data_IF_704102529490
#
_entry.id   IF_704102529490
#
_cell.length_a   1.000
_cell.length_b   1.000
_cell.length_c   1.000
_cell.angle_alpha   90.00
_cell.angle_beta   90.00
_cell.angle_gamma   90.00
#
_symmetry.space_group_name_H-M   'P 1'
#
loop_
_entity.id
_entity.type
_entity.pdbx_description
1 polymer ?
#
# COMPACT_ATOMS: atom_id res chain seq x y z
N UNK A 1 16.48 8.08 -1.14
CA UNK A 1 16.19 6.63 -1.05
C UNK A 1 16.89 6.04 0.00
N UNK A 2 16.92 5.15 0.69
CA UNK A 2 17.24 4.48 1.39
C UNK A 2 18.75 3.91 0.94
N UNK A 3 18.51 3.14 -0.49
CA UNK A 3 19.61 2.78 -1.46
C UNK A 3 20.40 3.61 -2.02
N UNK A 4 20.92 4.74 -1.88
CA UNK A 4 21.46 5.52 -2.25
C UNK A 4 21.25 5.80 -3.63
N UNK A 5 20.25 5.62 -4.56
CA UNK A 5 19.29 6.18 -5.51
C UNK A 5 18.97 7.96 -5.53
N UNK A 6 20.57 9.06 -5.06
CA UNK A 6 20.36 9.96 -5.14
C UNK A 6 19.76 11.14 -6.91
N UNK A 7 19.75 10.36 -7.64
CA UNK A 7 19.56 10.89 -8.86
C UNK A 7 17.76 10.67 -9.18
N UNK A 8 17.24 9.90 -7.84
CA UNK A 8 15.63 9.69 -8.45
C UNK A 8 14.98 10.37 -7.39
N UNK A 9 14.00 11.25 -7.78
CA UNK A 9 12.86 12.19 -7.31
C UNK A 9 11.93 11.60 -7.06
N UNK A 10 11.16 11.49 -6.16
CA UNK A 10 9.46 10.95 -5.46
C UNK A 10 8.31 12.44 -6.36
N UNK A 11 7.67 12.04 -7.47
CA UNK A 11 6.77 13.61 -7.33
C UNK A 11 5.62 12.79 -7.54
N UNK A 12 4.58 13.56 -6.27
CA UNK A 12 3.29 13.46 -6.35
C UNK A 12 2.80 14.69 -6.96
N UNK A 13 1.47 14.07 -8.20
CA UNK A 13 0.95 14.59 -9.13
C UNK A 13 -0.25 15.61 -8.32
N UNK A 14 -0.07 17.11 -8.82
CA UNK A 14 -0.81 17.83 -8.71
C UNK A 14 -2.53 17.39 -8.46
N UNK A 15 -3.42 16.55 -9.09
CA UNK A 15 -4.12 16.05 -9.80
C UNK A 15 -4.19 15.00 -8.37
N UNK A 16 -3.66 14.62 -8.29
CA UNK A 16 -3.89 13.79 -7.04
C UNK A 16 -3.27 12.05 -7.35
N UNK A 17 -3.07 11.76 -6.03
CA UNK A 17 -2.76 10.13 -5.57
C UNK A 17 -3.37 9.71 -5.82
N UNK A 18 -3.75 7.96 -5.89
CA UNK A 18 -4.17 7.10 -5.07
C UNK A 18 -3.78 5.94 -3.69
N UNK A 19 -3.92 5.78 -2.80
CA UNK A 19 -3.47 4.74 -1.69
C UNK A 19 -4.80 3.37 -1.48
N UNK A 20 -3.81 2.68 -1.46
CA UNK A 20 -4.15 1.40 -1.48
C UNK A 20 -4.12 0.95 0.40
N UNK A 21 -4.92 -0.12 0.98
CA UNK A 21 -4.78 -0.28 1.96
C UNK A 21 -3.89 -2.12 1.64
N UNK A 22 -3.12 -1.92 2.49
CA UNK A 22 -2.67 -3.80 2.61
C UNK A 22 -3.53 -4.57 4.00
N UNK A 23 -3.75 -5.66 3.33
CA UNK A 23 -4.93 -6.65 4.26
C UNK A 23 -4.46 -7.83 5.09
N UNK A 24 -4.43 -8.17 6.21
CA UNK A 24 -4.35 -9.36 6.19
C UNK A 24 -5.32 -10.11 6.88
N UNK A 25 -5.66 -11.55 7.06
CA UNK A 25 -6.47 -12.22 7.48
C UNK A 25 -6.37 -13.48 7.71
N UNK A 26 -7.28 -14.03 8.90
CA UNK A 26 -6.72 -15.62 9.49
C UNK A 26 -7.62 -16.31 8.17
N UNK A 27 -7.48 -17.92 7.77
CA UNK A 27 -7.78 -17.91 6.78
C UNK A 27 -8.96 -19.31 7.72
N UNK A 28 -10.54 -19.44 7.52
CA UNK A 28 -11.23 -20.07 8.39
C UNK A 28 -10.40 -21.55 8.39
N UNK A 29 -10.37 -21.90 9.58
CA UNK A 29 -10.15 -23.04 9.80
C UNK A 29 -8.55 -23.52 10.00
N UNK A 30 -7.74 -22.09 10.13
CA UNK A 30 -6.02 -22.27 10.38
C UNK A 30 -6.03 -23.50 10.92
N UNK A 31 -4.67 -24.71 10.74
CA UNK A 31 -4.00 -25.18 11.90
C UNK A 31 -3.94 -25.11 12.92
N UNK A 32 -3.12 -23.78 13.12
CA UNK A 32 -2.56 -22.76 14.35
C UNK A 32 -3.01 -21.27 14.52
N UNK A 33 -4.24 -21.19 14.92
CA UNK A 33 -5.43 -20.71 15.14
C UNK A 33 -4.48 -19.13 16.09
N UNK A 34 -3.87 -19.76 17.21
CA UNK A 34 -2.99 -19.00 18.45
C UNK A 34 -2.05 -18.04 18.00
N UNK A 35 -1.29 -18.83 16.89
CA UNK A 35 -0.27 -18.18 16.43
C UNK A 35 -0.53 -17.35 15.35
N UNK A 36 -1.35 -17.35 14.40
CA UNK A 36 -1.98 -16.75 13.87
C UNK A 36 -2.68 -15.33 13.71
N UNK A 37 -3.18 -15.43 15.16
CA UNK A 37 -3.60 -14.58 16.00
C UNK A 37 -2.84 -13.34 16.42
N UNK A 38 -1.75 -14.25 16.72
CA UNK A 38 -0.35 -13.27 17.74
C UNK A 38 0.73 -12.83 16.13
N UNK A 39 0.53 -13.30 15.15
CA UNK A 39 1.03 -12.39 13.64
C UNK A 39 0.50 -11.36 13.72
N UNK A 40 -1.32 -11.49 13.58
CA UNK A 40 -2.34 -10.43 13.10
C UNK A 40 -2.07 -9.51 13.99
N UNK A 41 -1.68 -9.79 15.60
CA UNK A 41 -1.82 -8.79 16.66
C UNK A 41 -0.16 -8.12 16.71
N UNK A 42 1.00 -8.75 15.87
CA UNK A 42 1.89 -8.11 16.05
C UNK A 42 2.03 -7.24 14.56
N UNK A 43 1.41 -7.67 14.01
CA UNK A 43 1.55 -6.59 12.12
C UNK A 43 0.47 -5.81 12.47
N UNK A 44 -0.07 -5.16 13.45
CA UNK A 44 -1.13 -4.29 13.53
C UNK A 44 -0.30 -3.43 15.33
N UNK A 45 0.73 -4.17 16.00
CA UNK A 45 1.29 -3.25 16.87
C UNK A 45 2.52 -2.45 16.09
N UNK A 46 2.48 -1.35 17.68
CA UNK A 46 3.56 -0.15 16.89
C UNK A 46 4.86 -0.69 16.52
N UNK A 47 5.03 -2.09 17.76
CA UNK A 47 6.50 -2.64 17.82
C UNK A 47 6.95 -2.98 16.00
N UNK A 48 5.39 -4.16 15.65
CA UNK A 48 5.81 -4.50 14.50
C UNK A 48 5.96 -3.95 12.87
N UNK A 49 4.61 -2.64 13.00
CA UNK A 49 4.87 -1.53 12.02
C UNK A 49 6.25 -1.01 12.31
N UNK A 50 7.00 -0.23 13.45
CA UNK A 50 7.83 0.05 13.69
C UNK A 50 9.37 -0.26 12.93
N UNK A 51 9.30 -1.87 13.27
CA UNK A 51 10.02 -2.80 12.50
C UNK A 51 9.79 -2.51 10.87
N UNK A 52 9.00 -3.18 10.47
CA UNK A 52 8.55 -2.95 8.90
C UNK A 52 8.84 -1.52 8.41
N UNK A 53 8.78 -0.45 9.12
CA UNK A 53 9.08 0.64 8.70
C UNK A 53 10.47 0.94 8.67
N UNK A 54 11.34 0.75 9.08
CA UNK A 54 12.74 0.88 9.28
C UNK A 54 13.52 -0.21 8.12
N UNK A 55 12.83 -1.26 8.27
CA UNK A 55 13.48 -2.11 7.00
C UNK A 55 13.11 -2.07 5.83
N UNK A 56 11.43 -1.83 5.38
CA UNK A 56 11.14 -1.59 4.10
C UNK A 56 11.00 0.00 3.55
N UNK A 57 10.55 0.64 4.51
CA UNK A 57 10.26 2.41 4.12
C UNK A 57 9.62 2.91 3.28
N UNK A 58 9.00 2.07 2.76
CA UNK A 58 7.91 2.46 1.36
C UNK A 58 6.84 2.33 1.81
N UNK A 59 6.05 2.15 2.75
CA UNK A 59 4.94 1.95 3.62
C UNK A 59 4.37 2.99 4.32
N UNK A 60 3.26 3.73 4.42
CA UNK A 60 2.53 4.23 5.69
C UNK A 60 2.09 3.41 6.54
N UNK A 61 1.97 3.59 7.49
CA UNK A 61 1.27 2.93 8.85
C UNK A 61 0.15 3.35 9.17
N UNK A 62 -0.93 2.63 10.20
CA UNK A 62 -1.71 3.10 10.42
C UNK A 62 -1.88 2.44 12.22
N UNK A 63 -0.82 2.64 13.04
CA UNK A 63 -1.11 2.38 13.95
C UNK A 63 0.33 4.38 14.43
N UNK A 64 -0.52 4.56 15.32
CA UNK A 64 0.25 6.11 15.70
C UNK A 64 0.76 5.92 16.12
N UNK A 65 1.63 4.95 17.04
CA UNK A 65 2.64 5.05 17.97
C UNK A 65 3.95 4.36 17.27
N UNK A 66 3.25 4.39 15.95
CA UNK A 66 4.67 3.98 15.10
C UNK A 66 6.42 4.74 14.91
N UNK A 67 7.07 4.32 15.28
CA UNK A 67 8.45 5.20 15.23
C UNK A 67 9.08 5.24 14.12
N UNK A 68 9.33 5.84 13.22
CA UNK A 68 10.53 5.93 11.59
C UNK A 68 11.32 6.53 12.09
N UNK A 69 12.90 6.22 11.99
CA UNK A 69 13.59 6.62 12.29
C UNK A 69 14.35 7.65 11.05
N UNK A 70 13.79 7.31 9.69
CA UNK A 70 14.42 7.58 8.34
C UNK A 70 13.22 7.70 7.43
N UNK A 71 12.35 8.43 8.00
CA UNK A 71 11.55 8.93 6.43
C UNK A 71 11.74 10.04 5.24
N UNK A 72 12.03 9.09 4.58
CA UNK A 72 12.05 9.93 3.00
C UNK A 72 10.69 9.70 2.19
N UNK A 73 9.78 9.17 2.79
CA UNK A 73 7.72 10.30 2.71
C UNK A 73 7.66 11.07 2.94
N UNK A 74 6.83 11.78 1.91
CA UNK A 74 6.41 13.43 2.28
C UNK A 74 5.67 12.59 3.27
N UNK A 75 4.80 14.28 3.97
CA UNK A 75 3.96 14.35 5.42
C UNK A 75 2.78 13.35 4.00
N UNK A 76 1.60 12.71 5.16
CA UNK A 76 0.37 12.63 4.22
C UNK A 76 -0.02 13.53 3.85
N UNK A 77 -0.43 14.58 4.54
CA UNK A 77 -1.36 16.04 4.54
C UNK A 77 -0.44 17.07 3.59
N UNK A 78 0.42 16.67 3.42
CA UNK A 78 0.77 17.40 1.79
C UNK A 78 1.10 16.70 0.49
N UNK A 79 0.16 15.73 0.59
CA UNK A 79 -0.65 14.70 -0.59
C UNK A 79 -1.37 15.01 -0.44
N UNK A 80 -2.11 15.18 -2.15
CA UNK A 80 -3.76 15.15 -2.67
C UNK A 80 -4.24 13.75 -2.71
N UNK A 81 -5.20 13.64 -1.61
CA UNK A 81 -5.16 11.74 -1.82
C UNK A 81 -6.97 11.77 -3.05
N UNK A 82 -6.91 11.12 -3.85
CA UNK A 82 -7.78 10.27 -4.64
C UNK A 82 -8.93 9.50 -3.74
N UNK A 83 -9.71 10.32 -3.34
CA UNK A 83 -10.94 8.97 -3.05
C UNK A 83 -11.21 8.21 -3.84
N UNK A 84 -11.03 6.68 -4.27
CA UNK A 84 -10.85 5.73 -4.75
C UNK A 84 -12.85 5.46 -4.75
N UNK A 85 -13.80 5.13 -5.61
CA UNK A 85 -15.11 4.64 -5.36
C UNK A 85 -14.64 2.63 -5.51
N UNK A 86 -14.46 2.29 -4.51
CA UNK A 86 -14.32 0.56 -4.88
C UNK A 86 -15.49 0.00 -5.32
N UNK A 87 -16.43 0.51 -5.07
CA UNK A 87 -17.54 -0.36 -5.42
C UNK A 87 -17.96 -0.23 -7.00
N UNK A 88 -17.38 0.36 -7.62
CA UNK A 88 -17.76 1.34 -8.75
C UNK A 88 -16.27 0.46 -9.45
N UNK A 89 -15.16 0.63 -8.71
CA UNK A 89 -13.89 -0.44 -9.65
C UNK A 89 -14.46 -2.26 -9.38
N UNK A 90 -14.94 -2.47 -8.80
CA UNK A 90 -15.67 -4.02 -8.43
C UNK A 90 -16.82 -4.01 -9.50
N UNK A 91 -17.61 -3.45 -9.50
CA UNK A 91 -18.46 -3.29 -10.37
C UNK A 91 -18.32 -3.24 -11.95
N UNK A 92 -17.28 -2.21 -12.54
CA UNK A 92 -16.50 -2.05 -13.63
C UNK A 92 -15.25 -2.90 -14.56
N UNK A 93 -14.96 -4.06 -13.46
CA UNK A 93 -13.49 -4.44 -13.39
C UNK A 93 -13.30 -5.21 -14.71
N UNK A 94 -14.13 -6.17 -15.37
CA UNK A 94 -14.30 -6.61 -16.40
C UNK A 94 -14.27 -6.04 -17.42
N UNK A 95 -14.74 -4.56 -17.49
CA UNK A 95 -15.21 -3.67 -18.58
C UNK A 95 -13.70 -2.94 -18.70
N UNK A 96 -13.19 -2.44 -17.93
CA UNK A 96 -11.84 -1.58 -17.68
C UNK A 96 -10.65 -2.90 -18.33
N UNK A 97 -10.85 -4.06 -17.55
CA UNK A 97 -9.65 -4.96 -18.30
C UNK A 97 -10.04 -5.16 -20.19
N UNK A 98 -11.08 -5.42 -20.58
CA UNK A 98 -11.20 -5.25 -22.02
C UNK A 98 -10.85 -4.06 -22.84
N UNK A 99 -11.15 -3.26 -22.36
CA UNK A 99 -10.58 -2.11 -22.99
C UNK A 99 -9.11 -1.42 -22.89
N UNK A 100 -8.62 -1.88 -21.33
CA UNK A 100 -7.27 -2.17 -21.35
C UNK A 100 -6.49 -3.28 -23.00
N UNK A 101 -6.82 -3.94 -22.54
CA UNK A 101 -6.46 -5.21 -23.53
C UNK A 101 -6.43 -4.49 -24.85
N UNK A 102 -7.91 -4.20 -25.00
CA UNK A 102 -8.17 -3.71 -26.43
C UNK A 102 -6.88 -2.93 -27.23
N UNK A 103 -6.57 -1.53 -26.07
CA UNK A 103 -5.91 -0.47 -26.35
C UNK A 103 -4.28 -1.43 -26.31
N UNK A 104 -4.07 -1.70 -24.93
CA UNK A 104 -2.88 -3.02 -25.27
C UNK A 104 -2.15 -3.66 -26.71
N UNK A 105 -3.12 -3.92 -26.94
CA UNK A 105 -3.20 -5.12 -28.20
C UNK A 105 -3.21 -4.07 -29.65
N UNK A 106 -3.52 -2.67 -29.83
CA UNK A 106 -3.65 -2.42 -30.93
C UNK A 106 -2.36 -1.25 -30.83
N UNK A 107 -1.07 -0.69 -29.63
CA UNK A 107 -0.32 -0.86 -29.59
C UNK A 107 1.01 -1.96 -29.35
N UNK A 108 1.02 -2.63 -29.02
CA UNK A 108 2.13 -3.67 -28.82
C UNK A 108 1.68 -5.08 -29.99
N UNK A 109 0.59 -5.09 -30.33
CA UNK A 109 0.49 -6.43 -31.56
C UNK A 109 1.24 -6.22 -32.52
#
# INVERSE_FOLDING_TARGET
LKNGAENIKMVYPSEGSSAFAFAAAIVKGAPHMDAAKAMIDYLQSAEGQSFRANYVGTVRFTNEDVVVEDSYLPDSSSIKWVNRDIDWLIANKSAMLEKWTALYNQYNG
#
